data_IF_828201602129
#
_entry.id   IF_828201602129
#
_cell.length_a   1.000
_cell.length_b   1.000
_cell.length_c   1.000
_cell.angle_alpha   90.00
_cell.angle_beta   90.00
_cell.angle_gamma   90.00
#
_symmetry.space_group_name_H-M   'P 1'
#
loop_
_entity.id
_entity.type
_entity.pdbx_description
1 polymer ?
#
# COMPACT_ATOMS: atom_id res chain seq x y z
N UNK A 1 11.87 6.82 -30.96
CA UNK A 1 12.00 5.23 -31.13
C UNK A 1 13.45 5.25 -30.39
N UNK A 2 14.63 6.10 -30.62
CA UNK A 2 16.11 5.97 -30.52
C UNK A 2 16.80 6.87 -29.34
N UNK A 3 16.26 7.91 -28.61
CA UNK A 3 16.39 8.19 -27.49
C UNK A 3 16.10 7.33 -25.75
N UNK A 4 14.85 6.40 -25.73
CA UNK A 4 14.59 5.63 -24.60
C UNK A 4 15.86 4.57 -24.14
N UNK A 5 16.73 4.04 -25.28
CA UNK A 5 17.28 3.31 -25.20
C UNK A 5 18.94 3.47 -24.08
N UNK A 6 19.37 4.90 -24.45
CA UNK A 6 20.81 5.30 -24.29
C UNK A 6 20.55 6.05 -22.54
N UNK A 7 19.70 6.64 -22.04
CA UNK A 7 19.73 6.61 -20.63
C UNK A 7 19.02 5.39 -20.01
N UNK A 8 18.31 4.68 -20.50
CA UNK A 8 18.17 3.69 -19.68
C UNK A 8 19.43 2.39 -19.13
N UNK A 9 20.17 2.79 -20.38
CA UNK A 9 20.88 2.02 -20.38
C UNK A 9 22.14 2.42 -19.80
N UNK A 10 22.17 3.52 -19.66
CA UNK A 10 23.20 4.26 -18.51
C UNK A 10 22.89 4.19 -17.30
N UNK A 11 21.09 4.62 -16.91
CA UNK A 11 21.02 4.12 -15.29
C UNK A 11 21.48 2.41 -15.41
N UNK A 12 21.07 1.59 -15.92
CA UNK A 12 21.13 0.00 -15.87
C UNK A 12 22.78 -0.09 -15.36
N UNK A 13 23.92 -0.09 -16.48
CA UNK A 13 25.36 0.39 -16.06
C UNK A 13 25.74 1.06 -14.78
N UNK A 14 25.38 2.44 -14.29
CA UNK A 14 25.59 2.53 -13.21
C UNK A 14 25.11 1.88 -12.09
N UNK A 15 24.02 1.61 -12.22
CA UNK A 15 23.75 0.41 -10.91
C UNK A 15 24.48 -0.75 -11.05
N UNK A 16 24.63 -1.84 -12.37
CA UNK A 16 25.52 -2.65 -12.42
C UNK A 16 26.81 -2.24 -11.64
N UNK A 17 27.52 -1.06 -11.77
CA UNK A 17 28.81 -0.98 -11.37
C UNK A 17 28.64 -0.54 -10.06
N UNK A 18 27.62 -0.30 -9.18
CA UNK A 18 27.09 0.27 -8.10
C UNK A 18 27.12 -1.14 -7.31
N UNK A 19 26.59 -2.34 -7.92
CA UNK A 19 25.96 -3.53 -7.44
C UNK A 19 27.65 -4.63 -7.46
N UNK A 20 28.45 -4.19 -8.76
CA UNK A 20 29.68 -5.11 -8.71
C UNK A 20 30.52 -4.25 -7.22
N UNK A 21 30.84 -3.53 -6.98
CA UNK A 21 31.79 -2.44 -5.67
C UNK A 21 30.97 -3.01 -5.00
N UNK A 22 29.95 -3.63 -4.23
CA UNK A 22 28.99 -3.58 -3.03
C UNK A 22 29.16 -5.27 -2.66
N UNK A 23 29.92 -6.02 -1.93
CA UNK A 23 29.72 -7.57 -2.49
C UNK A 23 28.17 -7.76 -1.38
N UNK A 24 27.97 -6.84 -0.27
CA UNK A 24 26.63 -7.36 -0.02
C UNK A 24 25.60 -7.17 -0.94
N UNK A 25 25.27 -6.59 -1.71
CA UNK A 25 24.42 -6.13 -2.90
C UNK A 25 24.35 -6.99 -3.66
N UNK A 26 25.58 -7.84 -3.85
CA UNK A 26 25.92 -8.94 -4.84
C UNK A 26 24.96 -10.28 -3.97
N UNK A 27 25.58 -10.41 -3.00
CA UNK A 27 25.25 -11.27 -1.93
C UNK A 27 23.19 -11.53 -2.08
N UNK A 28 22.82 -10.06 -2.04
CA UNK A 28 21.17 -10.34 -1.87
C UNK A 28 20.88 -10.06 -3.04
N UNK A 29 21.10 -10.23 -4.17
CA UNK A 29 20.77 -10.34 -4.95
C UNK A 29 20.71 -11.64 -5.48
N UNK A 30 22.05 -12.89 -5.52
CA UNK A 30 21.71 -14.21 -5.38
C UNK A 30 20.87 -14.64 -4.41
N UNK A 31 20.74 -14.04 -3.07
CA UNK A 31 19.63 -14.53 -2.31
C UNK A 31 18.22 -14.58 -2.66
N UNK A 32 17.83 -13.35 -3.44
CA UNK A 32 16.64 -13.42 -4.21
C UNK A 32 16.97 -14.26 -5.40
N UNK A 33 17.59 -14.41 -6.37
CA UNK A 33 18.01 -15.36 -7.69
C UNK A 33 17.74 -16.69 -6.99
N UNK A 34 18.26 -17.32 -5.85
CA UNK A 34 18.18 -18.46 -5.44
C UNK A 34 16.40 -18.60 -4.70
N UNK A 35 16.05 -17.58 -3.84
CA UNK A 35 14.91 -17.93 -3.71
C UNK A 35 13.58 -17.77 -4.28
N UNK A 36 13.43 -17.00 -5.64
CA UNK A 36 12.70 -17.21 -7.01
C UNK A 36 12.57 -17.97 -7.86
N UNK A 37 14.06 -18.32 -8.46
CA UNK A 37 14.74 -19.11 -9.18
C UNK A 37 14.34 -20.80 -8.82
N UNK A 38 13.96 -21.05 -7.74
CA UNK A 38 13.91 -22.23 -6.83
C UNK A 38 12.06 -22.37 -6.27
N UNK A 39 11.10 -21.01 -6.68
CA UNK A 39 10.28 -20.62 -6.07
C UNK A 39 9.20 -21.23 -7.06
N UNK A 40 8.71 -22.48 -7.08
CA UNK A 40 7.67 -23.07 -8.13
C UNK A 40 6.08 -21.87 -8.40
N UNK A 41 5.77 -22.20 -9.13
CA UNK A 41 4.25 -20.90 -9.19
C UNK A 41 3.21 -21.75 -8.23
N UNK A 42 3.53 -23.40 -7.93
CA UNK A 42 2.47 -24.22 -6.90
C UNK A 42 3.06 -23.48 -5.26
N UNK A 43 4.85 -23.51 -5.25
CA UNK A 43 4.74 -23.04 -4.00
C UNK A 43 4.97 -21.01 -3.47
N UNK A 44 4.38 -20.79 -4.53
CA UNK A 44 3.68 -18.80 -4.71
C UNK A 44 2.69 -18.82 -4.65
N UNK A 45 1.71 -19.96 -4.56
CA UNK A 45 0.32 -19.80 -4.54
C UNK A 45 0.07 -20.66 -3.35
N UNK A 46 0.84 -21.39 -3.24
CA UNK A 46 0.91 -21.64 -1.41
C UNK A 46 0.74 -20.19 -0.58
N UNK A 47 1.98 -19.75 -0.75
CA UNK A 47 2.12 -18.68 0.00
C UNK A 47 1.21 -17.32 -0.12
N UNK A 48 0.25 -16.94 -1.35
CA UNK A 48 -0.43 -16.29 -1.56
C UNK A 48 -1.44 -16.61 -0.70
N UNK A 49 -1.88 -17.86 -0.57
CA UNK A 49 -3.23 -18.71 0.12
C UNK A 49 -2.60 -18.86 1.65
N UNK A 50 -1.68 -18.74 2.13
CA UNK A 50 -1.35 -18.51 3.52
C UNK A 50 -1.62 -16.87 3.86
N UNK A 51 -0.93 -15.97 3.13
CA UNK A 51 -1.80 -14.85 3.17
C UNK A 51 -2.81 -14.47 3.28
N UNK A 52 -3.48 -15.16 2.33
CA UNK A 52 -5.31 -14.86 2.59
C UNK A 52 -5.53 -15.30 3.82
N UNK A 53 -5.51 -16.28 4.11
CA UNK A 53 -5.62 -16.83 5.32
C UNK A 53 -5.35 -15.93 6.83
N UNK A 54 -4.03 -15.55 6.72
CA UNK A 54 -3.46 -14.35 7.61
C UNK A 54 -4.12 -12.98 7.63
N UNK A 55 -4.83 -12.58 6.55
CA UNK A 55 -5.60 -11.55 6.71
C UNK A 55 -7.08 -11.53 7.12
N UNK A 56 -7.47 -12.98 7.13
CA UNK A 56 -8.78 -13.33 7.83
C UNK A 56 -9.25 -13.39 8.91
N UNK A 57 -7.62 -13.87 9.60
CA UNK A 57 -7.18 -13.75 10.76
C UNK A 57 -7.25 -12.28 11.18
N UNK A 58 -6.50 -11.46 10.99
CA UNK A 58 -6.09 -10.24 11.28
C UNK A 58 -7.51 -9.57 10.96
N UNK A 59 -8.03 -9.40 10.03
CA UNK A 59 -9.64 -8.93 9.80
C UNK A 59 -10.81 -9.41 11.24
N UNK A 60 -10.70 -10.40 11.65
CA UNK A 60 -11.63 -11.15 12.80
C UNK A 60 -10.79 -10.23 13.81
N UNK A 61 -9.68 -10.55 14.03
CA UNK A 61 -8.72 -10.25 15.23
C UNK A 61 -8.90 -8.20 15.55
N UNK A 62 -9.09 -7.72 14.68
CA UNK A 62 -9.35 -5.96 14.62
C UNK A 62 -10.35 -6.09 14.91
N UNK A 63 -11.27 -6.39 15.06
CA UNK A 63 -12.74 -5.94 15.80
C UNK A 63 -12.79 -6.39 17.46
N UNK A 64 -11.68 -7.12 17.73
CA UNK A 64 -11.46 -7.26 19.28
C UNK A 64 -10.44 -6.44 19.81
N UNK A 65 -9.14 -6.58 18.63
CA UNK A 65 -8.31 -5.63 19.47
C UNK A 65 -8.36 -4.57 18.68
N UNK A 66 -8.22 -2.87 19.16
CA UNK A 66 -7.87 -2.03 18.67
C UNK A 66 -6.22 -1.48 18.68
N UNK A 67 -6.38 -1.56 17.35
CA UNK A 67 -4.59 -1.69 16.65
C UNK A 67 -4.43 0.12 17.18
N UNK A 68 -3.38 0.12 18.29
CA UNK A 68 -2.75 1.61 19.14
C UNK A 68 -2.28 2.69 18.88
N UNK A 69 -2.84 2.95 17.38
CA UNK A 69 -1.89 4.19 17.24
C UNK A 69 -3.25 5.12 17.02
N UNK A 70 -2.87 6.57 16.10
CA UNK A 70 -3.45 7.13 15.58
C UNK A 70 -4.61 7.26 17.09
N UNK A 71 -5.52 7.85 16.72
CA UNK A 71 -7.03 8.11 17.30
C UNK A 71 -6.83 7.20 18.84
N UNK A 72 -6.29 5.82 18.80
CA UNK A 72 -6.64 4.70 19.34
C UNK A 72 -5.13 4.30 20.13
N UNK A 73 -4.49 5.64 20.38
CA UNK A 73 -2.74 5.21 20.44
C UNK A 73 -3.02 4.27 22.09
N UNK A 74 -2.07 3.77 22.69
CA UNK A 74 -2.20 3.07 23.89
C UNK A 74 -0.93 2.74 24.35
N UNK A 75 -0.31 2.77 24.80
CA UNK A 75 1.13 1.99 25.74
C UNK A 75 1.29 0.92 25.62
N UNK A 76 0.12 0.05 25.98
CA UNK A 76 0.59 -0.98 25.77
C UNK A 76 1.40 -2.01 25.33
N UNK A 77 1.31 -1.00 23.91
CA UNK A 77 2.06 -1.44 22.53
C UNK A 77 3.05 -1.41 22.17
N UNK A 78 3.95 -0.66 23.17
CA UNK A 78 5.43 -0.90 23.18
C UNK A 78 5.60 0.62 23.62
N UNK A 79 7.19 1.26 23.27
CA UNK A 79 7.29 2.47 23.32
C UNK A 79 7.03 3.24 21.98
N UNK A 80 6.93 4.28 22.41
CA UNK A 80 6.33 5.11 21.32
C UNK A 80 7.48 5.76 20.55
N UNK A 81 7.36 6.31 19.59
CA UNK A 81 7.93 6.86 18.07
C UNK A 81 7.34 7.93 17.99
N UNK A 82 8.16 8.95 17.07
CA UNK A 82 7.34 10.15 16.16
C UNK A 82 6.24 9.63 15.30
N UNK A 83 5.48 10.00 15.19
CA UNK A 83 4.29 9.65 14.10
C UNK A 83 4.99 9.42 13.03
N UNK A 84 5.56 10.65 11.96
CA UNK A 84 5.86 10.98 11.20
C UNK A 84 7.11 9.90 10.52
N UNK A 85 7.86 9.76 11.48
CA UNK A 85 8.81 8.68 11.38
C UNK A 85 8.82 7.50 11.73
N UNK A 86 7.60 7.16 12.33
CA UNK A 86 6.66 5.53 12.13
C UNK A 86 6.89 5.51 11.18
N UNK A 87 6.14 6.52 10.42
CA UNK A 87 5.03 6.29 9.11
C UNK A 87 6.49 6.08 8.07
N UNK A 88 7.44 6.47 8.26
CA UNK A 88 8.41 6.47 6.85
C UNK A 88 8.83 5.16 7.43
N UNK A 89 9.41 4.61 8.45
CA UNK A 89 10.07 3.92 8.59
C UNK A 89 9.07 2.47 8.15
N UNK A 90 7.58 2.69 8.57
CA UNK A 90 6.62 1.70 8.15
C UNK A 90 6.50 1.08 6.57
N UNK A 91 6.24 2.19 5.94
CA UNK A 91 6.50 2.09 4.51
C UNK A 91 7.56 2.41 3.49
N UNK A 92 8.60 3.19 4.06
CA UNK A 92 9.55 3.49 2.75
C UNK A 92 10.30 1.52 3.02
N UNK A 93 10.31 0.63 3.40
CA UNK A 93 10.61 -0.41 3.35
C UNK A 93 10.41 -1.43 1.87
N UNK A 94 8.79 -0.98 1.59
CA UNK A 94 8.29 -1.72 0.57
C UNK A 94 8.53 -1.07 -0.80
N UNK A 95 9.08 0.21 -0.81
CA UNK A 95 9.22 0.85 -1.79
C UNK A 95 11.01 0.50 -2.37
N UNK A 96 11.85 0.08 -1.30
CA UNK A 96 13.15 -0.13 -1.54
C UNK A 96 13.11 -1.21 -1.84
N UNK A 97 12.27 -2.36 -1.47
CA UNK A 97 12.35 -3.34 -1.36
C UNK A 97 11.68 -3.84 -2.98
N UNK A 98 10.71 -3.40 -3.56
CA UNK A 98 10.04 -3.66 -4.65
C UNK A 98 11.47 -2.90 -5.45
N UNK A 99 11.69 -1.86 -5.83
CA UNK A 99 13.18 -1.26 -6.28
C UNK A 99 14.06 -2.22 -6.33
N UNK A 100 14.33 -3.03 -5.37
CA UNK A 100 15.37 -3.71 -5.38
C UNK A 100 15.26 -5.41 -5.89
N UNK A 101 14.05 -5.90 -5.94
CA UNK A 101 13.47 -6.79 -6.63
C UNK A 101 13.50 -6.53 -8.27
N UNK A 102 12.79 -5.14 -8.48
CA UNK A 102 12.89 -5.02 -10.04
C UNK A 102 14.75 -5.11 -10.68
N UNK A 103 15.31 -4.17 -9.65
CA UNK A 103 16.98 -4.03 -10.27
C UNK A 103 17.56 -5.08 -10.41
N UNK A 104 17.21 -6.41 -9.58
CA UNK A 104 18.29 -7.61 -9.80
C UNK A 104 17.17 -8.90 -10.76
N UNK A 105 16.19 -8.22 -11.63
CA UNK A 105 15.31 -9.48 -12.16
C UNK A 105 15.97 -9.05 -13.56
N UNK A 106 16.09 -10.15 -14.09
CA UNK A 106 16.24 -10.31 -15.87
C UNK A 106 15.00 -9.46 -16.86
N UNK A 107 13.43 -9.44 -15.99
CA UNK A 107 12.66 -8.78 -16.41
C UNK A 107 12.67 -7.43 -16.41
N UNK A 108 13.70 -6.71 -15.97
CA UNK A 108 13.90 -5.02 -16.10
C UNK A 108 13.72 -4.00 -17.30
N UNK A 109 14.11 -4.59 -17.86
CA UNK A 109 13.74 -4.12 -19.06
C UNK A 109 11.69 -3.92 -19.68
N UNK A 110 11.41 -4.87 -19.05
CA UNK A 110 10.01 -5.07 -19.56
C UNK A 110 9.52 -3.76 -19.58
N UNK A 111 8.53 -3.58 -20.56
CA UNK A 111 8.04 -1.87 -20.05
C UNK A 111 6.69 -2.12 -19.45
N UNK A 112 6.14 -3.42 -19.90
CA UNK A 112 4.92 -3.39 -18.71
C UNK A 112 4.97 -4.10 -17.29
N UNK A 113 6.27 -4.21 -16.98
CA UNK A 113 6.32 -4.66 -15.71
C UNK A 113 7.34 -3.50 -15.09
N UNK A 114 7.87 -2.45 -16.06
CA UNK A 114 8.26 -1.36 -15.42
C UNK A 114 6.62 -0.59 -15.00
N UNK A 115 5.75 -0.17 -16.45
CA UNK A 115 4.38 0.60 -15.66
C UNK A 115 4.14 0.21 -14.45
N UNK A 116 3.63 -1.27 -14.05
CA UNK A 116 2.88 -1.61 -12.76
C UNK A 116 4.20 -1.43 -11.49
N UNK A 117 5.56 -1.43 -11.76
CA UNK A 117 6.46 -0.74 -10.77
C UNK A 117 6.12 0.75 -10.35
N UNK A 118 5.90 1.57 -11.55
CA UNK A 118 5.88 3.32 -11.23
C UNK A 118 4.57 2.89 -10.66
N UNK A 119 3.47 2.78 -11.05
CA UNK A 119 2.01 2.99 -10.36
C UNK A 119 2.18 2.57 -9.06
N UNK A 120 2.98 1.26 -8.43
CA UNK A 120 2.80 1.06 -7.41
C UNK A 120 4.02 1.73 -6.45
N UNK A 121 5.15 2.51 -7.42
CA UNK A 121 6.06 3.03 -6.44
C UNK A 121 5.27 5.01 -6.71
N UNK A 122 4.71 4.94 -6.84
CA UNK A 122 3.48 6.10 -6.79
C UNK A 122 2.78 6.10 -5.92
N UNK A 123 2.24 5.13 -5.36
CA UNK A 123 1.29 4.97 -4.35
C UNK A 123 2.19 4.87 -2.99
N UNK A 124 3.66 4.73 -2.72
CA UNK A 124 4.48 4.73 -1.98
C UNK A 124 5.22 5.81 -1.98
N UNK A 125 5.69 6.24 -2.69
CA UNK A 125 6.46 7.38 -2.69
C UNK A 125 5.36 8.68 -1.93
N UNK A 126 4.22 8.67 -2.45
CA UNK A 126 3.28 9.79 -1.57
C UNK A 126 2.47 9.07 0.05
N UNK A 127 2.54 7.63 -0.04
CA UNK A 127 2.49 7.23 1.36
C UNK A 127 3.79 7.15 2.36
N UNK A 128 5.09 6.96 1.92
CA UNK A 128 6.55 7.05 2.71
C UNK A 128 6.86 8.55 3.00
N UNK A 129 7.35 8.84 1.70
CA UNK A 129 7.61 10.31 1.74
C UNK A 129 6.57 12.20 1.43
N UNK A 130 5.71 11.41 1.61
CA UNK A 130 4.74 12.92 0.92
C UNK A 130 3.84 13.27 2.46
N UNK A 131 3.36 12.00 2.63
CA UNK A 131 2.22 11.99 3.42
C UNK A 131 2.65 12.38 4.77
N UNK A 132 3.64 11.66 5.51
CA UNK A 132 4.13 11.83 6.71
C UNK A 132 4.60 13.48 6.78
N UNK A 133 5.18 14.03 5.94
CA UNK A 133 5.75 15.58 5.84
C UNK A 133 4.91 16.41 6.19
N UNK A 134 3.03 16.03 5.52
CA UNK A 134 2.66 16.90 5.11
C UNK A 134 1.32 17.11 6.71
N UNK A 135 1.84 15.93 7.30
CA UNK A 135 0.77 15.70 8.52
C UNK A 135 0.66 16.41 9.86
N UNK A 136 0.14 17.09 10.38
CA UNK A 136 -0.17 18.04 11.38
C UNK A 136 0.07 17.73 12.71
N UNK A 137 0.89 18.29 13.74
CA UNK A 137 0.72 17.94 15.18
C UNK A 137 1.95 16.78 15.60
N UNK A 138 2.12 16.32 16.61
CA UNK A 138 3.25 16.02 17.40
C UNK A 138 2.81 14.67 18.16
N UNK A 139 1.62 13.70 17.53
CA UNK A 139 1.28 12.31 17.33
C UNK A 139 2.54 11.30 17.62
N UNK A 140 2.25 10.18 18.14
CA UNK A 140 3.21 9.21 18.38
C UNK A 140 2.11 7.93 18.16
N UNK A 141 3.45 7.20 17.40
CA UNK A 141 2.94 5.49 17.17
C UNK A 141 3.71 4.10 17.97
N UNK A 142 3.03 3.46 18.78
CA UNK A 142 3.76 2.37 19.08
C UNK A 142 5.11 1.56 18.29
N UNK A 143 6.21 1.38 18.82
CA UNK A 143 7.34 0.68 17.98
C UNK A 143 6.55 -0.95 17.68
N UNK A 144 5.98 -1.65 18.08
CA UNK A 144 5.58 -2.35 17.40
C UNK A 144 4.72 -2.52 16.42
N UNK A 145 3.80 -1.38 16.38
CA UNK A 145 3.33 -1.05 15.20
C UNK A 145 4.14 -0.95 13.53
N UNK A 146 5.21 -0.35 14.26
CA UNK A 146 6.19 0.17 13.08
C UNK A 146 6.71 -1.16 12.92
N UNK A 147 6.86 -1.99 13.55
CA UNK A 147 7.39 -3.38 13.60
C UNK A 147 6.54 -4.33 12.08
N UNK A 148 5.59 -4.36 12.88
CA UNK A 148 4.07 -5.05 12.05
C UNK A 148 4.40 -4.96 10.65
N UNK A 149 3.78 -3.61 10.90
CA UNK A 149 3.76 -2.33 9.29
C UNK A 149 5.17 -2.88 8.02
N UNK A 150 6.52 -2.49 8.91
CA UNK A 150 7.88 -2.89 8.20
C UNK A 150 7.57 -4.74 7.44
N UNK A 151 7.23 -5.89 8.29
CA UNK A 151 6.83 -6.95 8.31
C UNK A 151 6.04 -7.34 7.20
N UNK A 152 4.89 -6.89 7.33
CA UNK A 152 3.87 -6.51 6.04
C UNK A 152 4.10 -6.28 4.94
N UNK A 153 4.99 -5.31 5.24
CA UNK A 153 5.47 -4.18 3.99
C UNK A 153 6.51 -5.03 3.11
N UNK A 154 7.45 -5.94 3.87
CA UNK A 154 8.15 -6.59 3.09
C UNK A 154 7.76 -7.67 2.72
N UNK A 155 6.97 -8.50 3.06
CA UNK A 155 6.16 -9.39 2.75
C UNK A 155 4.95 -9.05 1.28
N UNK A 156 4.34 -7.73 1.56
CA UNK A 156 3.92 -7.25 0.32
C UNK A 156 4.62 -7.10 -1.03
N UNK A 157 6.19 -6.40 -0.74
CA UNK A 157 6.66 -6.64 -1.79
C UNK A 157 7.11 -7.94 -2.07
N UNK A 158 7.17 -8.93 -1.72
CA UNK A 158 7.38 -10.47 -2.12
C UNK A 158 6.26 -10.52 -3.20
N UNK A 159 4.93 -10.56 -2.35
CA UNK A 159 3.72 -10.73 -3.31
C UNK A 159 4.09 -10.28 -4.50
N UNK A 160 3.67 -9.35 -4.48
CA UNK A 160 3.68 -7.98 -5.93
C UNK A 160 5.28 -8.04 -6.66
N UNK A 161 6.18 -7.91 -6.43
CA UNK A 161 7.32 -7.77 -6.81
C UNK A 161 7.57 -9.54 -7.45
N UNK A 162 7.53 -10.39 -6.24
CA UNK A 162 7.97 -11.72 -6.98
C UNK A 162 6.60 -12.06 -7.83
N UNK A 163 5.62 -11.98 -8.05
CA UNK A 163 4.81 -11.81 -9.25
C UNK A 163 5.08 -11.27 -10.23
N UNK A 164 5.18 -10.09 -10.66
CA UNK A 164 5.46 -9.51 -11.11
C UNK A 164 6.72 -9.52 -12.15
N UNK A 165 7.93 -9.56 -11.34
CA UNK A 165 9.09 -10.07 -11.80
C UNK A 165 9.99 -11.05 -11.49
N UNK A 166 9.32 -12.12 -11.47
CA UNK A 166 9.69 -13.35 -10.82
C UNK A 166 9.50 -14.72 -11.62
N UNK A 167 7.49 -14.63 -11.15
CA UNK A 167 6.76 -15.60 -11.38
C UNK A 167 5.62 -15.86 -12.22
N UNK A 168 5.17 -14.57 -12.40
CA UNK A 168 4.32 -14.79 -13.69
C UNK A 168 5.18 -15.48 -14.88
N UNK A 169 4.62 -15.89 -16.24
CA UNK A 169 5.08 -16.18 -16.92
C UNK A 169 5.42 -15.51 -17.99
N UNK A 170 6.72 -15.93 -18.74
CA UNK A 170 7.00 -15.00 -19.67
C UNK A 170 6.21 -14.20 -20.61
N UNK A 171 5.10 -15.11 -21.39
CA UNK A 171 4.36 -14.26 -22.05
C UNK A 171 2.92 -13.87 -21.14
N UNK A 172 2.67 -14.06 -20.19
CA UNK A 172 1.76 -13.39 -19.36
C UNK A 172 1.04 -11.90 -19.55
N UNK A 173 2.24 -10.99 -19.60
CA UNK A 173 2.12 -9.63 -20.09
C UNK A 173 2.68 -8.89 -21.54
N UNK A 174 1.26 -9.59 -22.39
CA UNK A 174 1.96 -9.02 -24.27
C UNK A 174 2.51 -8.01 -24.01
N UNK A 175 2.79 -6.97 -25.45
CA UNK A 175 3.74 -5.85 -25.58
C UNK A 175 2.27 -4.65 -25.69
N UNK A 176 1.30 -5.44 -26.06
CA UNK A 176 0.18 -4.39 -25.84
C UNK A 176 -0.73 -4.93 -25.16
N UNK A 177 -0.61 -4.97 -23.94
CA UNK A 177 -1.11 -5.02 -22.50
C UNK A 177 -1.52 -3.82 -22.10
N UNK A 178 -1.05 -2.97 -22.40
CA UNK A 178 -1.41 -1.37 -21.78
C UNK A 178 -2.31 -0.87 -22.88
N UNK A 179 -2.73 -1.73 -23.70
CA UNK A 179 -4.46 -1.34 -24.80
C UNK A 179 -5.09 -2.73 -23.81
N UNK A 180 -5.15 -3.32 -23.71
CA UNK A 180 -6.08 -4.32 -23.14
C UNK A 180 -7.14 -3.68 -21.89
N UNK A 181 -8.75 -4.03 -21.89
CA UNK A 181 -9.30 -3.59 -21.26
C UNK A 181 -9.40 -3.53 -19.87
N UNK A 182 -8.49 -4.94 -19.55
CA UNK A 182 -8.36 -5.28 -17.83
C UNK A 182 -7.63 -3.95 -17.36
N UNK A 183 -6.25 -3.44 -18.14
CA UNK A 183 -5.24 -2.63 -17.63
C UNK A 183 -5.90 -1.04 -17.84
N UNK A 184 -6.51 -0.70 -18.68
CA UNK A 184 -7.40 0.27 -18.78
C UNK A 184 -8.27 0.52 -17.98
N UNK A 185 -9.86 0.00 -17.89
CA UNK A 185 -9.94 -0.26 -16.87
C UNK A 185 -9.43 -0.23 -15.46
N UNK A 186 -8.60 -1.11 -14.89
CA UNK A 186 -7.45 -1.08 -13.70
C UNK A 186 -6.97 0.05 -13.42
N UNK A 187 -6.01 0.50 -14.94
CA UNK A 187 -5.48 2.58 -14.39
C UNK A 187 -6.43 3.23 -14.09
N UNK A 188 -7.91 3.27 -14.65
CA UNK A 188 -8.44 4.20 -14.26
C UNK A 188 -9.43 4.06 -12.96
N UNK A 189 -9.70 2.99 -12.43
CA UNK A 189 -10.02 2.37 -10.82
C UNK A 189 -9.10 2.81 -9.92
N UNK A 190 -7.49 2.12 -10.10
CA UNK A 190 -6.09 2.91 -9.20
C UNK A 190 -6.51 4.28 -9.32
N UNK A 191 -6.27 4.83 -10.36
CA UNK A 191 -6.35 6.83 -10.16
C UNK A 191 -7.18 7.36 -9.78
N UNK A 192 -8.91 6.84 -9.33
CA UNK A 192 -9.72 7.20 -8.65
C UNK A 192 -9.62 7.07 -7.40
N UNK A 193 -9.37 5.49 -6.80
CA UNK A 193 -8.60 5.47 -5.80
C UNK A 193 -7.80 6.31 -4.97
N UNK A 194 -6.66 6.36 -5.24
CA UNK A 194 -5.87 7.51 -5.56
C UNK A 194 -6.02 9.13 -5.31
N UNK A 195 -7.21 9.04 -5.96
CA UNK A 195 -7.43 10.71 -5.88
C UNK A 195 -8.17 10.49 -4.67
N UNK A 196 -9.19 9.60 -4.84
CA UNK A 196 -10.13 9.62 -3.46
C UNK A 196 -9.21 10.12 -2.06
N UNK A 197 -7.91 9.15 -2.18
CA UNK A 197 -7.08 8.78 -0.87
C UNK A 197 -6.63 10.03 -0.52
N UNK A 198 -5.89 10.53 -1.17
CA UNK A 198 -4.78 12.15 -1.27
C UNK A 198 -5.94 13.00 -0.89
N UNK A 199 -6.66 13.15 -1.44
CA UNK A 199 -8.48 14.25 -1.65
C UNK A 199 -8.48 14.48 0.02
N UNK A 200 -8.85 13.12 0.59
CA UNK A 200 -9.71 13.02 1.88
C UNK A 200 -8.73 12.82 2.97
N UNK A 201 -7.19 12.41 2.65
CA UNK A 201 -6.26 12.66 3.88
C UNK A 201 -5.94 14.49 3.73
N UNK A 202 -6.32 15.19 2.80
CA UNK A 202 -5.57 16.75 2.56
C UNK A 202 -7.21 17.41 3.24
N UNK A 203 -8.55 16.65 3.32
CA UNK A 203 -9.44 17.28 4.08
C UNK A 203 -9.66 17.11 5.68
N UNK A 204 -8.88 15.73 5.72
CA UNK A 204 -8.60 15.68 7.25
C UNK A 204 -7.80 17.01 8.33
N UNK A 205 -6.68 16.74 7.21
CA UNK A 205 -5.78 17.61 7.49
C UNK A 205 -6.55 19.04 7.85
N UNK A 206 -7.02 19.99 7.04
CA UNK A 206 -7.41 20.83 6.85
C UNK A 206 -8.51 21.00 7.73
N UNK A 207 -9.13 20.46 8.33
CA UNK A 207 -9.94 20.51 9.34
C UNK A 207 -9.34 21.47 11.35
N UNK A 208 -8.34 21.27 11.55
CA UNK A 208 -7.73 21.82 12.09
C UNK A 208 -6.89 22.73 11.28
N UNK A 209 -6.70 23.95 12.49
CA UNK A 209 -5.80 24.84 12.18
C UNK A 209 -4.42 24.39 13.23
N UNK A 210 -3.56 25.10 12.67
CA UNK A 210 -1.78 24.78 13.53
C UNK A 210 -2.65 25.32 15.22
N UNK A 211 -2.09 24.33 15.90
CA UNK A 211 -2.11 24.14 17.61
C UNK A 211 -3.72 23.82 18.19
N UNK A 212 -4.48 23.54 16.72
CA UNK A 212 -5.71 22.97 17.25
C UNK A 212 -5.58 21.24 17.57
N UNK A 213 -6.14 20.89 18.71
CA UNK A 213 -6.28 19.88 19.44
C UNK A 213 -7.36 19.22 19.16
N UNK A 214 -8.91 19.93 18.71
CA UNK A 214 -10.17 19.68 18.74
C UNK A 214 -10.37 18.30 17.64
N UNK A 215 -11.35 18.01 17.64
CA UNK A 215 -11.89 16.53 16.62
C UNK A 215 -13.11 17.71 15.99
N UNK A 216 -13.09 17.40 14.64
CA UNK A 216 -14.05 17.66 13.73
C UNK A 216 -14.44 16.49 12.49
N UNK A 217 -15.67 16.38 12.64
CA UNK A 217 -16.85 15.09 11.83
C UNK A 217 -16.22 16.30 10.42
N UNK A 218 -15.44 15.10 9.27
CA UNK A 218 -14.92 15.41 8.07
C UNK A 218 -16.76 15.54 7.44
N UNK A 219 -17.03 16.36 6.11
CA UNK A 219 -18.17 16.43 5.85
C UNK A 219 -17.90 16.30 4.36
N UNK A 220 -16.70 16.87 3.82
CA UNK A 220 -16.95 17.02 2.35
C UNK A 220 -16.11 16.00 1.51
N UNK A 221 -16.57 16.17 0.41
CA UNK A 221 -15.85 14.70 -0.66
C UNK A 221 -16.71 13.70 -0.25
N UNK A 222 -15.42 12.54 0.06
CA UNK A 222 -16.73 11.30 -0.04
C UNK A 222 -16.72 10.66 1.33
N UNK A 223 -16.51 11.95 2.52
CA UNK A 223 -17.23 12.12 3.54
C UNK A 223 -18.33 12.08 3.72
N UNK A 224 -18.97 12.66 2.73
CA UNK A 224 -20.61 13.07 2.46
C UNK A 224 -21.50 11.57 2.55
N UNK A 225 -20.39 10.40 2.04
CA UNK A 225 -21.03 9.11 2.23
C UNK A 225 -20.13 7.91 3.29
N UNK A 226 -19.20 8.56 3.67
CA UNK A 226 -18.17 7.18 4.79
C UNK A 226 -17.91 7.94 5.58
N UNK A 227 -17.33 7.46 6.54
CA UNK A 227 -16.39 7.86 7.68
C UNK A 227 -15.04 7.86 7.62
N UNK A 228 -14.53 7.11 6.65
CA UNK A 228 -13.48 6.92 6.53
C UNK A 228 -12.72 6.57 5.06
N UNK A 229 -13.48 7.75 4.57
CA UNK A 229 -12.97 8.10 2.69
C UNK A 229 -11.30 7.87 2.09
N UNK A 230 -10.64 8.12 3.40
CA UNK A 230 -9.26 7.85 2.71
C UNK A 230 -9.15 6.47 2.55
N UNK A 231 -9.19 5.48 3.60
CA UNK A 231 -9.52 4.09 3.44
C UNK A 231 -9.97 3.44 2.59
N UNK A 232 -11.49 3.68 2.35
CA UNK A 232 -12.27 3.44 1.27
C UNK A 232 -11.41 4.01 -0.56
N UNK A 233 -10.99 5.06 -0.51
CA UNK A 233 -9.83 5.45 -1.54
C UNK A 233 -8.93 4.84 -1.58
N UNK A 234 -8.09 4.08 -0.65
CA UNK A 234 -6.88 3.21 -0.81
C UNK A 234 -7.60 1.79 -0.67
N UNK A 235 -8.50 1.69 -1.09
CA UNK A 235 -9.06 0.24 -1.14
C UNK A 235 -9.50 0.29 -2.64
N UNK A 236 -10.20 0.74 -3.22
CA UNK A 236 -10.32 1.42 -4.67
C UNK A 236 -9.42 0.94 -5.35
N UNK A 237 -8.02 1.87 -4.80
CA UNK A 237 -6.85 2.31 -5.83
C UNK A 237 -6.27 0.27 -5.64
N UNK A 238 -6.45 -0.50 -4.62
CA UNK A 238 -5.79 -2.00 -4.53
C UNK A 238 -6.49 -2.98 -5.81
N UNK A 239 -7.52 -2.56 -5.60
CA UNK A 239 -8.52 -3.06 -6.24
C UNK A 239 -8.06 -2.68 -7.52
N UNK A 240 -8.08 -1.47 -8.11
CA UNK A 240 -7.68 -1.28 -9.28
C UNK A 240 -5.91 -1.97 -10.12
N UNK A 241 -4.80 -1.35 -9.23
CA UNK A 241 -3.92 -2.70 -9.05
C UNK A 241 -3.97 -3.74 -9.32
N UNK A 242 -5.08 -4.89 -8.86
CA UNK A 242 -5.17 -5.92 -8.92
C UNK A 242 -5.77 -6.01 -10.03
N UNK A 243 -6.77 -5.41 -10.55
CA UNK A 243 -7.14 -5.60 -11.77
C UNK A 243 -6.22 -5.07 -13.26
N UNK A 244 -5.30 -4.27 -13.30
CA UNK A 244 -4.24 -3.54 -14.04
C UNK A 244 -3.25 -4.80 -14.17
N UNK A 245 -2.93 -5.39 -12.96
CA UNK A 245 -1.97 -6.56 -13.47
C UNK A 245 -2.64 -7.81 -13.58
N UNK A 246 -3.95 -8.00 -13.08
CA UNK A 246 -4.50 -9.32 -13.49
C UNK A 246 -4.15 -10.79 -12.66
N UNK A 247 -3.88 -10.27 -11.19
CA UNK A 247 -2.78 -11.49 -10.38
C UNK A 247 -3.59 -11.64 -9.14
N UNK A 248 -3.64 -12.84 -8.54
CA UNK A 248 -3.89 -13.34 -7.68
C UNK A 248 -3.13 -12.21 -6.76
N UNK A 249 -1.92 -12.13 -6.37
CA UNK A 249 -1.28 -11.23 -5.66
C UNK A 249 -1.85 -9.68 -5.19
N UNK A 250 -1.81 -9.25 -6.53
CA UNK A 250 -2.89 -7.96 -6.21
C UNK A 250 -3.95 -8.22 -5.80
N UNK A 251 -4.75 -9.52 -6.23
CA UNK A 251 -6.02 -9.59 -5.20
C UNK A 251 -5.87 -9.72 -4.31
N UNK A 252 -5.13 -10.66 -3.30
CA UNK A 252 -4.49 -10.51 -2.01
C UNK A 252 -4.35 -9.38 -1.27
N UNK A 253 -3.22 -8.67 -2.03
CA UNK A 253 -3.08 -7.49 -1.28
C UNK A 253 -4.55 -6.74 -1.53
N UNK A 254 -5.23 -6.42 -2.35
CA UNK A 254 -6.78 -5.51 -2.03
C UNK A 254 -7.73 -6.23 -0.86
N UNK A 255 -7.62 -7.32 -0.57
CA UNK A 255 -8.02 -8.20 0.58
C UNK A 255 -7.14 -8.04 1.76
N UNK A 256 -5.94 -8.30 1.88
CA UNK A 256 -5.10 -7.44 3.01
C UNK A 256 -5.62 -6.05 3.21
N UNK A 257 -5.62 -4.80 2.47
CA UNK A 257 -5.94 -3.83 2.70
C UNK A 257 -7.59 -3.44 3.28
N UNK A 258 -8.68 -4.35 3.00
CA UNK A 258 -10.08 -4.15 3.26
C UNK A 258 -10.03 -4.98 4.79
N UNK A 259 -8.92 -6.04 4.85
CA UNK A 259 -8.90 -6.85 6.12
C UNK A 259 -8.53 -6.10 7.19
N UNK A 260 -6.99 -4.78 6.93
CA UNK A 260 -6.91 -4.15 7.88
C UNK A 260 -7.50 -2.95 7.91
N UNK A 261 -8.32 -2.43 6.98
CA UNK A 261 -8.50 -1.05 6.84
C UNK A 261 -10.46 -1.63 7.50
N UNK A 262 -10.99 -2.05 7.21
CA UNK A 262 -12.40 -2.32 7.37
C UNK A 262 -12.82 -2.59 8.52
N UNK A 263 -12.26 -3.62 9.75
CA UNK A 263 -12.54 -2.78 10.99
C UNK A 263 -12.33 -1.49 11.42
N UNK A 264 -11.10 -1.28 11.03
CA UNK A 264 -10.81 0.26 11.60
C UNK A 264 -11.57 0.91 11.20
N UNK A 265 -12.59 1.19 10.50
CA UNK A 265 -13.14 2.19 9.80
C UNK A 265 -14.77 2.21 10.21
N UNK A 266 -15.10 0.40 10.65
CA UNK A 266 -16.26 0.65 12.09
C UNK A 266 -15.87 1.30 13.39
N UNK A 267 -14.52 1.13 13.66
CA UNK A 267 -14.34 1.44 14.83
C UNK A 267 -14.23 3.50 15.18
N UNK A 268 -13.73 3.76 13.54
CA UNK A 268 -13.68 5.47 13.82
C UNK A 268 -15.18 5.60 13.22
N UNK A 269 -16.26 4.84 12.62
CA UNK A 269 -17.53 5.03 13.01
C UNK A 269 -18.16 5.45 13.88
N UNK A 270 -17.44 3.92 14.64
CA UNK A 270 -18.49 4.02 16.13
C UNK A 270 -17.96 4.74 17.17
N UNK A 271 -16.73 5.51 17.04
CA UNK A 271 -16.02 6.71 17.59
C UNK A 271 -17.13 7.77 17.49
N UNK A 272 -17.11 8.12 16.13
CA UNK A 272 -17.96 9.48 15.55
C UNK A 272 -19.33 9.65 15.77
N UNK A 273 -20.23 8.46 15.72
CA UNK A 273 -21.06 8.61 16.28
C UNK A 273 -21.31 8.51 17.79
N UNK A 274 -20.70 8.24 19.12
CA UNK A 274 -20.09 8.61 20.06
C UNK A 274 -20.16 10.15 20.29
N UNK A 275 -18.93 10.77 19.81
CA UNK A 275 -18.57 12.11 19.94
C UNK A 275 -19.48 13.14 19.20
N UNK A 276 -19.94 13.04 17.77
CA UNK A 276 -21.04 14.01 16.95
C UNK A 276 -22.45 13.54 17.14
N UNK A 277 -23.02 12.46 17.73
CA UNK A 277 -24.13 12.20 17.90
C UNK A 277 -24.86 12.73 16.57
N UNK A 278 -26.00 13.26 16.90
CA UNK A 278 -27.08 13.61 15.60
C UNK A 278 -26.06 14.50 14.17
N UNK A 279 -25.10 14.74 14.16
CA UNK A 279 -24.21 15.39 13.55
C UNK A 279 -24.18 14.44 12.19
N UNK A 280 -24.01 13.49 12.80
CA UNK A 280 -23.65 12.27 11.94
C UNK A 280 -24.39 11.59 11.03
N UNK A 281 -24.93 11.72 10.40
CA UNK A 281 -26.40 11.20 9.64
C UNK A 281 -26.07 9.78 9.33
N UNK A 282 -26.39 8.52 10.34
CA UNK A 282 -26.19 7.53 10.26
C UNK A 282 -26.94 6.41 9.23
N UNK A 283 -28.02 7.30 8.75
CA UNK A 283 -28.81 6.94 7.50
C UNK A 283 -28.15 6.99 6.02
N UNK A 284 -27.27 7.77 5.64
CA UNK A 284 -26.53 8.23 4.84
C UNK A 284 -25.18 7.95 4.74
N UNK A 285 -24.73 8.08 5.83
CA UNK A 285 -22.72 7.62 5.94
C UNK A 285 -22.80 6.41 6.70
N UNK A 286 -21.97 5.80 5.70
CA UNK A 286 -21.85 4.45 6.28
C UNK A 286 -20.25 4.45 6.73
N UNK A 287 -19.67 3.05 6.80
CA UNK A 287 -18.34 3.03 7.28
C UNK A 287 -17.44 3.02 6.87
N UNK A 288 -16.93 2.44 4.90
CA UNK A 288 -16.11 2.49 4.36
C UNK A 288 -16.44 2.18 3.09
N UNK A 289 -17.32 1.48 2.77
CA UNK A 289 -18.31 1.47 1.37
C UNK A 289 -19.53 1.74 1.46
N UNK A 290 -19.65 3.33 0.67
CA UNK A 290 -20.71 4.11 -0.41
C UNK A 290 -21.39 2.99 0.28
N UNK A 291 -22.70 3.12 0.63
CA UNK A 291 -24.13 2.91 0.58
C UNK A 291 -24.51 1.46 0.99
N UNK A 292 -23.51 0.38 1.26
CA UNK A 292 -23.16 -0.73 2.16
C UNK A 292 -22.96 -0.98 3.36
N UNK A 293 -21.76 -0.75 3.50
CA UNK A 293 -20.86 -0.94 4.69
C UNK A 293 -20.25 0.01 5.36
#
# INVERSE_FOLDING_TARGET
>A
MFFYNVESAKIIEIFRLFSEKTPDLRRFSLFLHLIYNKMSLHSFNIFLIIMSVVAVVVFVSLYFVDAGYGKFYNKKWGPAVNNKLGWVLMESPVFFAMLLLWLFSDRRADMMRLAFLFLFELHYIQRSFVFPFRMRGHSVMPLSIVVMGVTFNLLNAMMQGGWIFYISPDDYYPADWLTDPRFIIGFIVFLIGMFINIQSDDIIRNLRKEGDTKHYLPKEGMFRYVTSANYFGEFVEWIGFAILTWSWAGAVFALWTFANLGPRAARIYDKYKLEFGDELDTKKVKRIIPFIY
#
